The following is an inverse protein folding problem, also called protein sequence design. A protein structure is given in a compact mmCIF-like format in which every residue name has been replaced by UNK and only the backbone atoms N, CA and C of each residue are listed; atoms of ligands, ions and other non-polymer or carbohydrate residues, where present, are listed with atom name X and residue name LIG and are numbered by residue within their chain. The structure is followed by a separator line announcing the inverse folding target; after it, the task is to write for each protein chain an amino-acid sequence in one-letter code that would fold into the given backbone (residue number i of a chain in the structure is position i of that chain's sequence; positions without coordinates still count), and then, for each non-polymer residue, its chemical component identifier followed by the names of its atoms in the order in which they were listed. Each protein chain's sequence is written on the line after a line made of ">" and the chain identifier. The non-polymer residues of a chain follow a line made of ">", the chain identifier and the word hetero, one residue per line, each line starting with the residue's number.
data_IF_358220608465
#
_entry.id   IF_358220608465
#
_cell.length_a   1.000
_cell.length_b   1.000
_cell.length_c   1.000
_cell.angle_alpha   90.00
_cell.angle_beta   90.00
_cell.angle_gamma   90.00
#
_symmetry.space_group_name_H-M   'P 1'
#
loop_
_entity.id
_entity.type
_entity.pdbx_description
1 polymer ?
#
# COMPACT_ATOMS: atom_id res chain seq x y z
N UNK A 1 36.76 49.21 -53.49
CA UNK A 1 35.80 49.86 -52.59
C UNK A 1 34.96 48.63 -53.22
N UNK A 2 35.12 47.43 -52.37
CA UNK A 2 34.49 46.31 -52.44
C UNK A 2 34.60 45.07 -51.00
N UNK A 3 35.36 45.72 -49.89
CA UNK A 3 35.50 45.00 -48.30
C UNK A 3 35.02 45.34 -47.40
N UNK A 4 34.44 46.28 -47.49
CA UNK A 4 33.74 46.98 -46.52
C UNK A 4 31.87 46.20 -45.98
N UNK A 5 31.55 45.40 -47.08
CA UNK A 5 29.81 45.00 -46.33
C UNK A 5 29.80 43.27 -45.72
N UNK A 6 31.02 42.67 -45.93
CA UNK A 6 30.87 42.24 -45.30
C UNK A 6 31.17 41.19 -44.11
N UNK A 7 31.41 42.56 -43.46
CA UNK A 7 31.83 42.24 -42.16
C UNK A 7 30.16 42.40 -41.32
N UNK A 8 29.42 43.33 -41.76
CA UNK A 8 28.30 43.69 -41.21
C UNK A 8 27.19 42.45 -40.80
N UNK A 9 26.88 41.46 -41.45
CA UNK A 9 26.50 40.27 -42.04
C UNK A 9 26.80 39.05 -41.32
N UNK A 10 28.17 39.09 -40.43
CA UNK A 10 27.91 38.05 -39.98
C UNK A 10 27.83 38.33 -38.00
N UNK A 11 27.74 39.62 -37.95
CA UNK A 11 27.48 39.61 -36.08
C UNK A 11 25.95 39.92 -35.69
N UNK A 12 25.09 39.33 -36.70
CA UNK A 12 23.89 39.39 -36.36
C UNK A 12 23.43 37.95 -36.25
N UNK A 13 23.86 37.08 -36.24
CA UNK A 13 23.52 35.62 -35.94
C UNK A 13 23.87 35.27 -34.85
N UNK A 14 24.48 35.79 -34.00
CA UNK A 14 24.76 35.48 -32.56
C UNK A 14 24.42 36.07 -31.26
N UNK A 15 22.80 36.86 -31.90
CA UNK A 15 22.43 37.95 -30.56
C UNK A 15 21.08 37.07 -30.79
N UNK A 16 20.69 35.37 -31.29
CA UNK A 16 20.05 34.31 -30.66
C UNK A 16 19.86 33.61 -28.91
N UNK A 17 18.94 34.82 -28.48
CA UNK A 17 19.00 34.69 -27.05
C UNK A 17 18.61 32.87 -26.93
N UNK A 18 19.24 32.27 -26.78
CA UNK A 18 18.69 31.12 -26.02
C UNK A 18 17.56 30.96 -24.88
N UNK A 19 16.17 31.27 -25.35
CA UNK A 19 15.49 31.53 -24.08
C UNK A 19 15.14 29.86 -24.30
N UNK A 20 15.69 29.13 -23.14
CA UNK A 20 15.65 27.85 -22.82
C UNK A 20 13.81 28.08 -22.45
N UNK A 21 12.82 27.18 -22.72
CA UNK A 21 12.12 27.02 -22.03
C UNK A 21 11.79 26.39 -20.57
N UNK A 22 12.00 27.19 -19.22
CA UNK A 22 11.38 26.95 -18.29
C UNK A 22 10.35 25.88 -18.45
N UNK A 23 10.36 24.63 -18.16
CA UNK A 23 9.59 23.46 -18.31
C UNK A 23 9.16 24.19 -16.75
N UNK A 24 7.61 24.48 -16.32
CA UNK A 24 7.30 23.78 -15.05
C UNK A 24 7.46 22.98 -14.86
N UNK A 25 8.28 22.91 -13.29
CA UNK A 25 8.17 21.96 -12.65
C UNK A 25 6.75 21.78 -12.21
N UNK A 26 6.22 20.48 -12.38
CA UNK A 26 4.97 20.08 -12.17
C UNK A 26 5.18 19.79 -10.06
N UNK A 27 4.92 20.22 -9.53
CA UNK A 27 5.05 19.86 -7.91
C UNK A 27 4.57 18.62 -8.55
N UNK A 28 5.21 17.12 -8.02
CA UNK A 28 4.40 16.48 -7.92
C UNK A 28 3.51 16.58 -6.64
N UNK A 29 2.17 17.11 -6.44
CA UNK A 29 1.21 16.96 -5.32
C UNK A 29 1.39 15.46 -4.65
N UNK A 30 2.23 15.74 -3.39
CA UNK A 30 2.05 14.32 -2.57
C UNK A 30 0.43 14.01 -1.85
N UNK A 31 -0.05 13.52 -3.04
CA UNK A 31 -1.25 12.89 -2.55
C UNK A 31 -1.50 12.76 -0.88
N UNK A 32 -2.28 13.39 -0.41
CA UNK A 32 -2.13 13.31 0.75
C UNK A 32 -3.03 12.12 1.36
N UNK A 33 -2.14 10.91 2.12
CA UNK A 33 -2.77 9.51 2.44
C UNK A 33 -3.49 9.85 3.73
N UNK A 34 -5.02 10.16 3.10
CA UNK A 34 -5.64 9.80 4.14
C UNK A 34 -5.64 8.67 5.04
N UNK A 35 -5.87 8.79 6.37
CA UNK A 35 -5.81 7.66 7.34
C UNK A 35 -6.68 7.13 7.44
N UNK A 36 -7.73 6.01 6.85
CA UNK A 36 -8.53 5.57 7.37
C UNK A 36 -8.16 4.65 9.07
N UNK A 37 -8.54 5.41 9.60
CA UNK A 37 -8.16 4.32 11.19
C UNK A 37 -8.62 4.92 12.01
N UNK A 38 -9.47 6.27 12.31
CA UNK A 38 -10.16 6.94 13.23
C UNK A 38 -11.75 6.81 12.93
N UNK A 39 -12.64 6.95 14.03
CA UNK A 39 -13.83 7.01 14.01
C UNK A 39 -14.10 8.69 13.83
N UNK A 40 -14.35 9.33 12.47
CA UNK A 40 -14.21 10.52 12.05
C UNK A 40 -13.88 11.26 10.72
N UNK A 41 -13.66 12.22 10.24
CA UNK A 41 -13.04 12.37 9.20
C UNK A 41 -11.50 11.66 8.86
N UNK A 42 -11.12 11.20 7.65
CA UNK A 42 -10.16 10.51 7.45
C UNK A 42 -9.01 11.93 8.16
N UNK A 43 -7.42 11.68 8.65
CA UNK A 43 -6.60 12.08 9.32
C UNK A 43 -5.61 12.10 8.09
N UNK A 44 -4.38 12.94 8.06
CA UNK A 44 -2.94 12.58 7.49
C UNK A 44 -2.08 11.50 8.73
N UNK A 45 -1.65 10.89 7.65
CA UNK A 45 -0.51 10.30 8.59
C UNK A 45 0.17 10.35 9.91
N UNK A 46 0.83 11.99 9.65
CA UNK A 46 1.29 12.89 10.89
C UNK A 46 0.39 13.75 11.74
N UNK A 47 -0.56 13.69 11.77
CA UNK A 47 -1.83 13.86 12.41
C UNK A 47 -2.51 12.29 13.44
N UNK A 48 -1.90 11.34 12.51
CA UNK A 48 -2.76 10.14 13.74
C UNK A 48 -1.76 10.00 14.90
N UNK A 49 -2.53 10.01 16.08
CA UNK A 49 -1.78 9.52 17.35
C UNK A 49 -1.27 8.22 17.42
N UNK A 50 -1.65 7.45 16.28
CA UNK A 50 -1.08 5.92 16.64
C UNK A 50 -0.11 5.45 15.12
N UNK A 51 1.04 4.84 15.42
CA UNK A 51 2.02 5.31 14.53
C UNK A 51 1.00 4.11 13.07
N UNK A 52 0.84 4.39 11.93
CA UNK A 52 0.13 4.26 10.99
C UNK A 52 1.37 4.07 9.73
N UNK A 53 1.85 3.05 9.13
CA UNK A 53 1.97 2.47 7.73
C UNK A 53 1.27 2.56 7.10
N UNK A 54 1.78 3.42 5.33
CA UNK A 54 0.61 3.29 4.70
C UNK A 54 1.53 2.55 3.25
N UNK A 55 1.18 1.59 2.91
CA UNK A 55 1.74 1.28 1.45
C UNK A 55 0.57 1.50 -0.04
N UNK A 56 1.42 2.42 -0.53
CA UNK A 56 0.97 2.74 -1.90
C UNK A 56 1.02 1.46 -2.99
N UNK A 57 0.72 1.81 -3.81
CA UNK A 57 0.78 1.17 -5.29
C UNK A 57 1.73 1.00 -5.38
N UNK A 58 2.49 1.78 -5.86
CA UNK A 58 4.23 1.53 -6.10
C UNK A 58 5.07 0.91 -5.05
N UNK A 59 5.07 1.02 -3.74
CA UNK A 59 5.53 0.16 -2.66
C UNK A 59 5.25 -1.51 -2.53
N UNK A 60 3.14 -1.46 -3.12
CA UNK A 60 3.25 -2.52 -3.50
C UNK A 60 3.94 -3.89 -4.75
N UNK A 61 3.73 -2.64 -5.50
CA UNK A 61 4.48 -3.70 -7.03
C UNK A 61 6.17 -3.77 -6.79
N UNK A 62 6.75 -2.63 -6.38
CA UNK A 62 8.20 -2.37 -6.38
C UNK A 62 8.38 -4.41 -5.29
N UNK A 63 7.75 -5.15 -4.95
CA UNK A 63 7.47 -6.32 -4.66
C UNK A 63 7.24 -7.54 -5.05
N UNK A 64 8.24 -8.02 -5.80
CA UNK A 64 8.32 -9.18 -6.73
C UNK A 64 7.08 -10.34 -6.37
N UNK A 65 6.20 -10.57 -5.26
CA UNK A 65 5.38 -11.34 -5.12
C UNK A 65 4.18 -11.04 -5.60
N UNK A 66 2.82 -11.97 -5.71
CA UNK A 66 2.03 -12.14 -6.20
C UNK A 66 1.07 -12.08 -4.89
N UNK A 67 1.50 -13.16 -3.84
CA UNK A 67 0.97 -13.22 -3.48
C UNK A 67 0.87 -12.19 -2.01
N UNK A 68 -0.32 -11.45 -1.63
CA UNK A 68 -1.04 -10.42 -1.03
C UNK A 68 -0.13 -10.50 0.72
N UNK A 69 0.28 -12.01 0.79
CA UNK A 69 0.81 -11.94 2.39
C UNK A 69 2.19 -12.25 2.38
N UNK A 70 2.63 -12.43 0.67
CA UNK A 70 4.06 -12.39 0.79
C UNK A 70 4.56 -10.84 0.61
N UNK A 71 3.91 -9.91 -0.10
CA UNK A 71 4.57 -8.42 -0.22
C UNK A 71 4.14 -7.65 1.14
N UNK A 72 2.90 -8.35 2.04
CA UNK A 72 3.06 -7.65 3.08
C UNK A 72 4.15 -8.10 4.82
N UNK A 73 4.49 -9.86 4.12
CA UNK A 73 5.94 -9.95 5.35
C UNK A 73 6.65 -9.45 4.63
N UNK A 74 6.99 -8.84 3.34
CA UNK A 74 8.18 -7.97 3.28
C UNK A 74 8.13 -6.51 3.45
N UNK A 75 7.28 -6.11 3.63
CA UNK A 75 6.94 -4.29 3.19
C UNK A 75 6.84 -4.53 5.12
N UNK A 76 6.29 -5.25 5.77
CA UNK A 76 5.67 -5.19 7.47
C UNK A 76 6.12 -5.86 8.36
N UNK A 77 7.42 -5.33 8.81
CA UNK A 77 8.22 -6.62 9.69
C UNK A 77 7.53 -6.94 10.67
N UNK A 78 6.15 -6.45 11.16
CA UNK A 78 5.25 -6.78 12.51
C UNK A 78 4.80 -7.99 11.59
N UNK A 79 4.50 -8.22 10.53
CA UNK A 79 3.62 -9.01 10.11
C UNK A 79 4.53 -10.48 9.89
N UNK A 80 3.54 -11.31 10.41
CA UNK A 80 3.71 -12.75 9.94
C UNK A 80 2.61 -13.42 9.29
N UNK A 81 3.00 -14.57 8.89
CA UNK A 81 1.82 -15.67 8.00
C UNK A 81 2.72 -17.43 8.44
N UNK A 82 1.90 -17.52 9.38
CA UNK A 82 2.14 -18.86 9.45
C UNK A 82 1.28 -20.17 8.89
N UNK A 83 2.44 -20.40 7.56
CA UNK A 83 1.74 -21.89 6.55
C UNK A 83 2.15 -23.15 7.48
N UNK A 84 0.70 -23.49 7.41
CA UNK A 84 0.71 -24.96 7.89
C UNK A 84 0.24 -25.78 6.62
N UNK A 85 1.41 -26.72 6.41
CA UNK A 85 1.66 -27.44 5.30
C UNK A 85 0.47 -28.61 5.60
N UNK A 86 0.56 -29.04 6.94
CA UNK A 86 0.04 -30.26 7.17
C UNK A 86 -0.46 -29.97 8.48
N UNK A 87 -1.65 -29.52 8.13
CA UNK A 87 -2.94 -29.04 9.28
C UNK A 87 -4.10 -28.98 8.65
N UNK A 88 -5.24 -30.03 8.39
CA UNK A 88 -6.53 -30.24 7.96
C UNK A 88 -7.17 -29.00 6.88
N UNK A 89 -7.91 -28.19 7.10
CA UNK A 89 -8.08 -27.16 6.77
C UNK A 89 -7.35 -25.97 6.45
N UNK A 90 -6.53 -25.79 7.61
CA UNK A 90 -5.36 -25.16 7.96
C UNK A 90 -4.52 -24.94 6.82
N UNK A 91 -4.55 -25.45 6.10
CA UNK A 91 -3.63 -25.27 5.08
C UNK A 91 -4.41 -24.29 3.67
N UNK A 92 -5.10 -24.32 4.08
CA UNK A 92 -6.03 -23.41 2.83
C UNK A 92 -6.34 -22.41 3.22
N UNK A 93 -6.16 -21.88 3.98
CA UNK A 93 -6.20 -20.49 4.62
C UNK A 93 -5.29 -19.73 5.49
N UNK A 94 -4.83 -18.33 5.12
CA UNK A 94 -3.73 -17.56 5.39
C UNK A 94 -4.11 -16.19 6.33
N UNK A 95 -4.44 -16.10 7.66
CA UNK A 95 -5.38 -15.45 8.14
C UNK A 95 -3.61 -14.56 8.31
N UNK A 96 -3.61 -13.01 9.06
CA UNK A 96 -3.18 -12.59 8.95
C UNK A 96 -2.36 -12.64 10.73
N UNK A 97 -1.58 -12.25 11.11
CA UNK A 97 -0.60 -12.27 12.45
C UNK A 97 0.37 -11.00 12.16
N UNK A 98 -0.15 -9.96 13.46
CA UNK A 98 0.52 -8.67 13.89
C UNK A 98 1.47 -9.36 15.13
N UNK A 99 2.62 -8.96 14.87
CA UNK A 99 3.26 -9.13 16.47
C UNK A 99 3.72 -10.63 16.90
N UNK A 100 3.45 -11.30 16.15
CA UNK A 100 3.32 -13.16 16.81
C UNK A 100 2.20 -13.34 18.05
N UNK A 101 1.28 -12.40 17.87
CA UNK A 101 -0.35 -12.56 18.27
C UNK A 101 -1.05 -13.79 17.52
N UNK A 102 -2.04 -14.24 18.08
CA UNK A 102 -3.36 -15.26 17.77
C UNK A 102 -4.14 -14.16 16.44
N UNK A 103 -4.25 -14.75 15.34
CA UNK A 103 -4.81 -14.36 14.24
C UNK A 103 -6.37 -13.99 14.34
N UNK A 104 -7.41 -14.34 15.67
CA UNK A 104 -7.95 -13.51 15.74
C UNK A 104 -7.63 -11.86 16.53
N UNK A 105 -6.83 -11.48 16.86
CA UNK A 105 -6.43 -10.54 17.60
C UNK A 105 -6.00 -9.75 16.81
N UNK A 106 -5.43 -9.80 14.97
CA UNK A 106 -5.52 -8.44 13.97
C UNK A 106 -6.82 -8.62 13.63
N UNK A 107 -7.06 -7.37 13.17
CA UNK A 107 -8.30 -6.82 12.53
C UNK A 107 -8.34 -6.44 11.03
N UNK A 108 -8.78 -7.52 10.01
CA UNK A 108 -8.53 -7.04 9.13
C UNK A 108 -10.12 -6.23 8.39
N UNK A 109 -10.01 -5.60 7.38
CA UNK A 109 -10.60 -4.13 7.05
C UNK A 109 -10.41 -4.41 5.46
N UNK A 110 -11.57 -4.29 5.09
CA UNK A 110 -11.46 -3.97 3.47
C UNK A 110 -12.42 -2.76 3.24
N UNK A 111 -11.56 -1.99 2.32
CA UNK A 111 -12.36 -0.43 2.47
C UNK A 111 -13.25 0.18 3.50
N UNK A 112 -12.18 -0.11 4.61
CA UNK A 112 -12.77 0.43 6.03
C UNK A 112 -13.77 -0.90 6.10
N UNK A 113 -14.20 -1.41 6.15
CA UNK A 113 -15.13 -2.34 6.21
C UNK A 113 -14.67 -3.80 6.69
N UNK A 114 -15.21 -4.34 8.12
CA UNK A 114 -14.50 -5.34 8.81
C UNK A 114 -14.48 -7.10 7.57
N UNK A 115 -13.65 -7.63 7.51
CA UNK A 115 -13.56 -8.71 6.81
C UNK A 115 -14.04 -9.55 7.83
N UNK A 116 -15.14 -10.59 6.86
CA UNK A 116 -15.57 -11.83 7.59
C UNK A 116 -14.45 -12.34 8.25
N UNK A 117 -14.68 -13.62 9.15
CA UNK A 117 -13.77 -14.59 9.72
C UNK A 117 -13.61 -15.81 8.72
N UNK A 118 -12.72 -16.39 8.93
CA UNK A 118 -12.84 -17.73 7.79
C UNK A 118 -13.58 -18.78 8.56
N UNK A 119 -14.22 -19.39 8.00
CA UNK A 119 -15.16 -20.66 8.84
C UNK A 119 -14.31 -21.85 9.28
N UNK A 120 -13.01 -21.59 9.47
CA UNK A 120 -11.80 -22.97 9.97
C UNK A 120 -11.63 -22.50 11.10
N UNK A 121 -11.34 -22.86 12.43
CA UNK A 121 -10.88 -23.20 13.11
C UNK A 121 -9.35 -23.32 12.89
N UNK A 122 -8.39 -22.96 13.40
CA UNK A 122 -6.68 -23.38 13.35
C UNK A 122 -6.29 -23.86 14.76
N UNK A 123 -6.41 -25.45 14.31
CA UNK A 123 -6.01 -26.24 16.04
C UNK A 123 -4.60 -25.51 16.10
N UNK A 124 -3.32 -25.20 14.79
CA UNK A 124 -2.31 -25.28 15.52
C UNK A 124 -2.17 -23.64 15.37
N UNK A 125 -2.73 -23.27 15.17
CA UNK A 125 -3.00 -21.89 15.13
C UNK A 125 -3.73 -21.18 16.93
N UNK A 126 -3.79 -21.89 17.98
CA UNK A 126 -4.19 -21.38 19.71
C UNK A 126 -5.52 -21.63 19.12
N UNK A 127 -6.60 -22.25 18.33
CA UNK A 127 -7.42 -22.67 18.27
C UNK A 127 -8.51 -21.63 17.40
N UNK A 128 -7.81 -20.29 16.69
CA UNK A 128 -8.57 -19.28 16.58
C UNK A 128 -9.09 -18.94 15.09
N UNK A 129 -10.17 -18.32 15.00
CA UNK A 129 -10.45 -17.92 13.43
C UNK A 129 -9.55 -16.56 13.02
N UNK A 130 -9.33 -16.39 11.68
CA UNK A 130 -9.13 -14.95 11.66
C UNK A 130 -9.25 -14.94 10.46
N UNK A 131 -9.52 -13.89 9.76
CA UNK A 131 -10.32 -13.51 7.78
C UNK A 131 -9.00 -14.18 7.25
N UNK A 132 -9.62 -14.67 6.09
CA UNK A 132 -8.53 -14.95 5.35
C UNK A 132 -8.06 -14.37 3.98
N UNK A 133 -6.66 -13.65 3.94
CA UNK A 133 -6.25 -12.85 3.26
C UNK A 133 -5.88 -13.60 1.87
N UNK A 134 -6.23 -14.90 1.29
CA UNK A 134 -5.32 -15.17 0.75
C UNK A 134 -6.24 -15.00 -1.02
N UNK A 135 -7.61 -15.11 -0.07
CA UNK A 135 -8.41 -14.47 -1.41
C UNK A 135 -8.16 -13.10 -1.67
N UNK A 136 -7.74 -12.55 -1.61
CA UNK A 136 -7.23 -10.69 -1.80
C UNK A 136 -6.28 -10.90 -2.86
N UNK A 137 -6.37 -10.51 -3.96
CA UNK A 137 -5.37 -10.89 -5.05
C UNK A 137 -5.03 -9.09 -4.97
N UNK A 138 -3.29 -9.35 -4.99
CA UNK A 138 -2.36 -7.92 -4.78
C UNK A 138 -2.53 -6.83 -6.02
N UNK A 139 -3.11 -7.57 -7.07
CA UNK A 139 -3.16 -6.72 -8.30
C UNK A 139 -4.40 -5.77 -8.41
N UNK A 140 -5.78 -6.04 -7.13
CA UNK A 140 -6.76 -5.23 -6.96
C UNK A 140 -6.76 -4.35 -5.87
N UNK A 141 -5.19 -4.10 -5.40
CA UNK A 141 -4.84 -3.25 -3.92
C UNK A 141 -4.80 -2.01 -4.89
N UNK A 142 -5.19 -0.87 -4.19
CA UNK A 142 -4.79 0.68 -4.19
C UNK A 142 -3.55 1.15 -3.10
N UNK A 143 -3.79 0.64 -2.02
CA UNK A 143 -3.12 0.91 -0.63
C UNK A 143 -3.04 -0.24 0.24
N UNK A 144 -2.21 -0.31 1.23
CA UNK A 144 -2.62 -1.04 2.13
C UNK A 144 -2.11 -0.41 3.36
N UNK A 145 -3.15 -0.29 4.56
CA UNK A 145 -2.58 0.88 5.63
C UNK A 145 -2.39 -0.27 7.15
N UNK A 146 -1.65 0.04 7.75
CA UNK A 146 -0.82 -0.84 8.88
C UNK A 146 -1.24 -0.02 9.79
N UNK A 147 -2.23 -0.39 10.65
CA UNK A 147 -1.99 0.38 12.24
C UNK A 147 -1.90 -0.48 13.50
N UNK A 148 -0.41 -0.36 13.91
CA UNK A 148 0.64 -1.23 14.86
C UNK A 148 0.28 -0.99 16.27
N UNK A 149 -0.32 -0.33 17.02
CA UNK A 149 -0.71 -0.20 18.33
C UNK A 149 -1.78 0.95 18.24
N UNK A 150 -2.53 0.82 19.57
CA UNK A 150 -3.57 1.67 19.90
C UNK A 150 -5.01 1.31 19.21
N UNK A 151 -5.34 0.56 18.45
CA UNK A 151 -6.09 0.29 17.88
C UNK A 151 -7.54 -0.39 18.13
N UNK A 152 -7.42 -1.13 19.89
CA UNK A 152 -7.90 -1.63 20.44
C UNK A 152 -9.30 -0.64 21.45
N UNK A 153 -8.63 0.36 21.39
CA UNK A 153 -9.70 1.41 21.99
C UNK A 153 -10.77 1.85 20.99
N UNK A 154 -10.43 2.15 19.44
CA UNK A 154 -11.30 2.51 18.48
C UNK A 154 -12.05 1.16 17.84
N UNK A 155 -11.61 -0.23 17.63
CA UNK A 155 -12.10 -1.19 17.17
C UNK A 155 -12.28 -2.48 18.08
N UNK A 156 -11.99 -2.42 19.33
CA UNK A 156 -12.06 -3.60 20.00
C UNK A 156 -11.21 -4.80 19.93
N UNK A 157 -11.45 -5.77 21.03
CA UNK A 157 -10.59 -6.75 21.41
C UNK A 157 -10.16 -7.70 20.20
N UNK A 158 -10.48 -7.24 18.69
CA UNK A 158 -10.47 -7.86 17.86
C UNK A 158 -9.14 -7.47 17.00
N UNK A 159 -8.62 -6.38 17.36
CA UNK A 159 -7.47 -5.29 17.12
C UNK A 159 -6.45 -4.79 18.29
N UNK A 160 -6.65 -6.25 19.09
CA UNK A 160 -5.22 -5.37 20.13
C UNK A 160 -4.04 -5.91 19.36
N UNK A 161 -3.34 -6.76 18.01
CA UNK A 161 -2.45 -6.84 17.78
C UNK A 161 -2.27 -5.88 16.75
N UNK A 162 -3.60 -5.11 16.00
CA UNK A 162 -3.22 -4.16 15.32
C UNK A 162 -4.39 -4.13 13.78
N UNK A 163 -4.47 -3.58 13.05
CA UNK A 163 -5.64 -3.39 12.44
C UNK A 163 -4.90 -3.20 10.63
N UNK A 164 -5.08 -4.23 9.61
CA UNK A 164 -4.77 -3.95 8.77
C UNK A 164 -6.19 -3.69 8.20
N UNK A 165 -5.78 -2.49 6.81
CA UNK A 165 -7.06 -2.00 5.84
C UNK A 165 -6.22 -2.07 4.74
N UNK A 166 -7.46 -2.75 4.01
CA UNK A 166 -6.89 -2.52 2.13
C UNK A 166 -7.77 -2.09 1.42
N UNK A 167 -7.14 -1.40 0.68
CA UNK A 167 -7.76 -0.33 -0.18
C UNK A 167 -7.91 -0.88 -1.76
N UNK A 168 -8.95 -0.93 -1.67
CA UNK A 168 -8.96 -1.34 -3.36
C UNK A 168 -9.31 -0.76 -4.28
N UNK A 169 -8.48 -0.81 -5.30
CA UNK A 169 -9.20 0.23 -7.20
C UNK A 169 -10.39 0.33 -6.97
N UNK A 170 -10.95 1.55 -7.30
CA UNK A 170 -11.58 1.80 -7.34
C UNK A 170 -12.03 2.55 -9.30
N UNK A 171 -10.86 2.19 -10.08
CA UNK A 171 -11.28 2.30 -11.99
C UNK A 171 -11.85 1.10 -12.05
N UNK A 172 -13.34 1.95 -12.63
CA UNK A 172 -14.21 1.94 -13.55
C UNK A 172 -13.45 1.27 -14.96
N UNK A 173 -12.77 1.74 -15.48
CA UNK A 173 -12.56 1.79 -16.94
C UNK A 173 -10.76 1.17 -17.05
N UNK A 174 -10.16 1.14 -17.93
CA UNK A 174 -8.73 0.45 -17.96
C UNK A 174 -8.72 -1.04 -17.71
N UNK A 175 -7.42 -1.25 -18.37
CA UNK A 175 -6.69 -2.49 -17.64
C UNK A 175 -5.17 -2.84 -17.86
N UNK A 176 -4.43 -3.54 -16.49
CA UNK A 176 -3.44 -3.63 -16.92
C UNK A 176 -2.80 -5.21 -16.97
N UNK A 177 -1.54 -5.00 -17.85
CA UNK A 177 -1.13 -6.44 -17.83
C UNK A 177 0.25 -6.47 -17.35
N UNK A 178 1.24 -7.68 -16.78
CA UNK A 178 1.95 -6.92 -16.15
C UNK A 178 2.69 -8.98 -16.41
N UNK A 179 3.82 -8.95 -16.69
CA UNK A 179 4.75 -10.44 -16.81
C UNK A 179 5.67 -10.42 -16.06
N UNK A 180 5.78 -11.00 -15.05
CA UNK A 180 6.90 -11.64 -14.07
C UNK A 180 7.78 -12.44 -14.38
N UNK A 181 8.56 -12.47 -14.87
CA UNK A 181 10.09 -13.75 -14.81
C UNK A 181 10.54 -13.76 -13.56
#
# INVERSE_FOLDING_TARGET
>A
MKRKALSCAVMAVIAGTMVAPVLPAVAEEIEEVAVTGVRGKPRSVSDSPVPVDVFGSEALESVSYTDTNDVLKTLVPSYNVTRQPISDGGTFIRPAQLRGMPTDKTLVLVNSKRRHRAALVQIGGSGTQGPDIATIPSSALKSVEVLRDGAAAQYGSDAIAGVINFILKDNAEGGSFSVRT
#
